data_IF_026545737019
#
_entry.id   IF_026545737019
#
_cell.length_a   1.000
_cell.length_b   1.000
_cell.length_c   1.000
_cell.angle_alpha   90.00
_cell.angle_beta   90.00
_cell.angle_gamma   90.00
#
_symmetry.space_group_name_H-M   'P 1'
#
loop_
_entity.id
_entity.type
_entity.pdbx_description
1 polymer ?
#
# COMPACT_ATOMS: atom_id res chain seq x y z
N UNK A 1 -11.41 -0.34 -7.24
CA UNK A 1 -11.67 -1.49 -6.63
C UNK A 1 -12.10 -2.02 -5.49
N UNK A 2 -13.11 -3.12 -5.32
CA UNK A 2 -13.82 -3.46 -4.66
C UNK A 2 -14.02 -3.08 -3.09
N UNK A 3 -14.59 -2.43 -2.57
CA UNK A 3 -14.77 -1.92 -1.19
C UNK A 3 -15.11 -3.02 -0.29
N UNK A 4 -14.09 -3.03 0.69
CA UNK A 4 -13.94 -4.18 2.10
C UNK A 4 -14.84 -3.55 3.05
N UNK A 5 -15.64 -3.98 3.40
CA UNK A 5 -16.63 -3.62 4.86
C UNK A 5 -15.96 -4.96 5.69
N UNK A 6 -16.39 -3.64 6.92
CA UNK A 6 -15.92 -4.45 8.40
C UNK A 6 -14.66 -4.21 8.48
N UNK A 7 -13.93 -5.37 9.33
CA UNK A 7 -12.63 -5.55 9.95
C UNK A 7 -12.13 -6.64 9.23
N UNK A 8 -11.00 -6.22 8.92
CA UNK A 8 -9.84 -7.05 7.60
C UNK A 8 -8.64 -7.77 8.25
N UNK A 9 -7.83 -8.64 8.85
CA UNK A 9 -6.75 -8.91 8.81
C UNK A 9 -5.69 -8.41 8.03
N UNK A 10 -4.80 -7.74 8.02
CA UNK A 10 -3.69 -7.15 7.28
C UNK A 10 -3.19 -8.92 6.56
N UNK A 11 -2.85 -10.15 6.82
CA UNK A 11 -2.34 -10.99 6.73
C UNK A 11 -3.01 -11.71 5.92
N UNK A 12 -4.65 -11.52 5.96
CA UNK A 12 -5.71 -12.12 4.61
C UNK A 12 -5.42 -11.24 3.53
N UNK A 13 -5.11 -9.83 3.66
CA UNK A 13 -5.46 -9.13 1.97
C UNK A 13 -4.52 -9.73 1.20
N UNK A 14 -4.81 -9.89 0.00
CA UNK A 14 -3.80 -10.37 -1.02
C UNK A 14 -2.46 -9.36 -1.41
N UNK A 15 -1.46 -9.96 -1.37
CA UNK A 15 -0.39 -9.86 -1.98
C UNK A 15 -0.08 -9.21 -3.45
N UNK A 16 -0.03 -8.27 -3.96
CA UNK A 16 0.09 -7.69 -4.88
C UNK A 16 1.34 -7.34 -5.11
N UNK A 17 1.90 -7.95 -5.96
CA UNK A 17 3.41 -7.75 -6.70
C UNK A 17 3.43 -6.70 -7.60
N UNK A 18 4.13 -5.52 -7.04
CA UNK A 18 3.73 -4.63 -8.41
C UNK A 18 5.02 -4.30 -8.87
N UNK A 19 6.15 -5.03 -8.15
CA UNK A 19 7.49 -4.85 -9.23
C UNK A 19 8.53 -5.77 -8.69
N UNK A 20 9.52 -6.73 -9.07
CA UNK A 20 10.74 -7.37 -7.87
C UNK A 20 11.19 -6.97 -6.59
N UNK A 21 10.74 -5.41 -6.50
CA UNK A 21 11.46 -5.00 -5.48
C UNK A 21 10.43 -4.32 -4.60
N UNK A 22 8.95 -4.60 -5.30
CA UNK A 22 7.98 -3.83 -4.44
C UNK A 22 7.26 -4.58 -4.49
N UNK A 23 6.55 -5.11 -3.35
CA UNK A 23 5.04 -5.65 -3.19
C UNK A 23 4.13 -4.46 -2.01
N UNK A 24 2.88 -5.03 -2.38
CA UNK A 24 1.72 -4.24 -1.69
C UNK A 24 0.36 -5.10 -1.21
N UNK A 25 0.11 -4.70 -0.03
CA UNK A 25 -1.40 -5.44 0.38
C UNK A 25 -2.64 -3.84 0.57
N UNK A 26 -3.43 -4.31 -0.40
CA UNK A 26 -4.40 -2.65 -0.56
C UNK A 26 -5.56 -3.34 0.70
N UNK A 27 -6.22 -2.03 1.27
CA UNK A 27 -7.39 -2.01 1.47
C UNK A 27 -8.26 -1.21 0.70
N UNK A 28 -9.42 -1.09 0.02
CA UNK A 28 -10.08 0.14 -0.67
C UNK A 28 -11.38 -0.10 0.36
N UNK A 29 -11.70 1.64 1.13
CA UNK A 29 -13.22 1.87 1.90
C UNK A 29 -13.91 2.74 0.73
N UNK A 30 -14.85 3.74 1.19
CA UNK A 30 -15.32 4.18 0.47
C UNK A 30 -15.03 5.72 -0.10
N UNK A 31 -14.26 6.22 0.95
CA UNK A 31 -13.70 7.12 0.65
C UNK A 31 -11.84 7.19 1.22
N UNK A 32 -11.30 6.16 1.34
CA UNK A 32 -9.98 6.06 1.84
C UNK A 32 -9.14 4.86 1.37
N UNK A 33 -8.10 5.08 1.10
CA UNK A 33 -7.20 3.99 1.00
C UNK A 33 -6.15 3.33 2.24
N UNK A 34 -6.19 2.03 2.64
CA UNK A 34 -4.45 1.87 3.26
C UNK A 34 -3.73 1.05 2.41
N UNK A 35 -2.55 1.36 2.48
CA UNK A 35 -1.88 0.83 1.07
C UNK A 35 -0.39 0.16 2.50
N UNK A 36 -0.08 -1.42 2.98
CA UNK A 36 0.96 -1.97 3.23
C UNK A 36 1.99 -2.15 2.29
N UNK A 37 2.96 -1.32 1.86
CA UNK A 37 3.92 -1.24 1.15
C UNK A 37 5.03 -2.06 2.04
N UNK A 38 5.32 -3.38 1.41
CA UNK A 38 6.89 -3.89 1.14
C UNK A 38 8.04 -3.62 0.58
N UNK A 39 8.82 -3.28 0.58
CA UNK A 39 9.48 -2.46 -0.87
C UNK A 39 11.24 -2.86 0.13
N UNK A 40 11.96 -3.78 -0.86
CA UNK A 40 13.28 -4.10 -1.17
C UNK A 40 14.10 -3.23 -1.02
N UNK A 41 15.31 -2.90 -0.49
CA UNK A 41 16.85 -1.78 -0.77
C UNK A 41 16.40 -1.73 -1.97
N UNK A 42 16.63 -0.29 -2.09
CA UNK A 42 16.70 0.03 -3.82
C UNK A 42 15.34 0.47 -4.64
N UNK A 43 13.98 -0.12 -4.40
CA UNK A 43 12.97 0.03 -4.76
C UNK A 43 13.08 1.79 -4.72
N UNK A 44 12.10 2.20 -6.11
CA UNK A 44 12.14 3.17 -6.49
C UNK A 44 10.70 3.33 -6.99
N UNK A 45 9.61 3.91 -6.58
CA UNK A 45 8.30 4.44 -7.31
C UNK A 45 8.61 5.91 -7.59
N UNK A 46 8.00 5.91 -9.18
CA UNK A 46 8.27 6.59 -10.29
C UNK A 46 6.98 8.22 -9.57
N UNK A 47 7.71 9.31 -9.93
CA UNK A 47 6.81 10.61 -9.25
C UNK A 47 5.99 10.05 -10.11
N UNK A 48 4.26 11.15 -9.04
CA UNK A 48 3.12 10.66 -9.62
C UNK A 48 2.45 11.56 -8.72
N UNK A 49 1.37 12.37 -9.30
CA UNK A 49 0.23 12.91 -8.00
C UNK A 49 -1.07 12.52 -7.84
N UNK A 50 -1.53 12.69 -6.50
CA UNK A 50 -2.93 12.42 -6.10
C UNK A 50 -3.95 13.52 -6.26
N UNK A 51 -5.20 13.17 -6.56
CA UNK A 51 -5.95 14.56 -6.17
C UNK A 51 -6.25 15.08 -4.67
N UNK A 52 -5.85 13.69 -4.00
CA UNK A 52 -6.60 13.81 -2.24
C UNK A 52 -4.87 13.43 -1.48
N UNK A 53 -4.97 14.27 -0.32
CA UNK A 53 -3.66 13.85 0.53
C UNK A 53 -3.37 12.65 0.86
N UNK A 54 -2.39 11.88 0.33
CA UNK A 54 -1.66 11.10 0.82
C UNK A 54 -0.52 10.95 1.66
N UNK A 55 -0.73 10.21 3.04
CA UNK A 55 0.17 9.92 4.27
C UNK A 55 1.03 8.74 3.70
N UNK A 56 2.59 8.75 4.88
CA UNK A 56 3.16 7.14 4.61
C UNK A 56 3.86 7.28 5.98
N UNK A 57 3.86 6.22 6.75
CA UNK A 57 4.74 5.93 7.76
C UNK A 57 5.57 4.86 8.00
N UNK A 58 7.38 5.26 8.38
CA UNK A 58 7.94 4.22 7.78
C UNK A 58 7.92 3.04 9.32
N UNK A 59 7.35 1.67 8.98
CA UNK A 59 7.26 0.73 9.97
C UNK A 59 8.42 0.16 10.28
N UNK A 60 9.29 -0.09 9.23
CA UNK A 60 10.56 -0.84 9.52
C UNK A 60 11.66 -0.26 8.07
N UNK A 61 12.99 -0.33 8.67
CA UNK A 61 13.50 -0.12 7.65
C UNK A 61 14.23 1.65 7.73
N UNK A 62 14.58 2.46 6.60
CA UNK A 62 14.40 3.57 6.11
C UNK A 62 14.23 3.90 4.82
N UNK A 63 13.29 5.05 4.50
CA UNK A 63 13.09 5.86 3.23
C UNK A 63 14.01 6.71 2.80
#
# INVERSE_FOLDING_TARGET
>A
MPSLKGFHTLKNLPEEKITDRISRRVLTGDKEMIVWWSMKAGAHAAAHQHPHEQLFWVVKGRM
#
